data_IF_840605652760
#
_entry.id   IF_840605652760
#
_cell.length_a   1.000
_cell.length_b   1.000
_cell.length_c   1.000
_cell.angle_alpha   90.00
_cell.angle_beta   90.00
_cell.angle_gamma   90.00
#
_symmetry.space_group_name_H-M   'P 1'
#
loop_
_entity.id
_entity.type
_entity.pdbx_description
1 polymer ?
#
# COMPACT_ATOMS: atom_id res chain seq x y z
N UNK A 1 -23.78 40.24 62.33
CA UNK A 1 -23.05 39.19 61.37
C UNK A 1 -22.61 39.61 60.02
N UNK A 2 -21.83 39.78 59.21
CA UNK A 2 -21.88 40.36 58.29
C UNK A 2 -21.44 38.97 57.24
N UNK A 3 -22.81 38.77 56.54
CA UNK A 3 -22.05 37.83 55.23
C UNK A 3 -21.10 37.41 54.64
N UNK A 4 -20.13 35.91 54.39
CA UNK A 4 -19.01 35.86 54.01
C UNK A 4 -19.31 36.26 52.33
N UNK A 5 -18.33 37.40 51.81
CA UNK A 5 -18.26 37.63 50.69
C UNK A 5 -17.53 36.98 50.19
N UNK A 6 -17.97 35.92 48.81
CA UNK A 6 -17.54 34.98 48.01
C UNK A 6 -17.08 35.88 46.83
N UNK A 7 -15.49 35.86 46.74
CA UNK A 7 -14.51 35.88 46.13
C UNK A 7 -15.00 36.11 44.47
N UNK A 8 -14.39 36.90 43.66
CA UNK A 8 -15.70 36.22 42.16
C UNK A 8 -14.52 35.24 41.20
N UNK A 9 -12.68 35.28 42.12
CA UNK A 9 -11.86 34.12 41.35
C UNK A 9 -12.60 32.60 41.64
N UNK A 10 -13.55 32.71 43.04
CA UNK A 10 -14.25 31.40 43.37
C UNK A 10 -15.22 30.91 42.44
N UNK A 11 -16.28 31.99 41.63
CA UNK A 11 -17.15 31.65 41.32
C UNK A 11 -16.96 31.31 39.78
N UNK A 12 -15.78 32.35 39.20
CA UNK A 12 -15.28 31.52 37.78
C UNK A 12 -14.58 29.98 37.84
N UNK A 13 -13.90 29.39 39.12
CA UNK A 13 -13.59 27.82 39.16
C UNK A 13 -14.48 27.27 38.57
N UNK A 14 -15.85 27.70 39.62
CA UNK A 14 -17.22 26.42 39.55
C UNK A 14 -17.39 26.52 38.50
N UNK A 15 -17.99 27.59 37.64
CA UNK A 15 -18.42 28.03 36.80
C UNK A 15 -17.71 27.07 34.95
N UNK A 16 -16.02 26.92 35.34
CA UNK A 16 -14.77 26.30 34.32
C UNK A 16 -15.76 24.93 34.76
N UNK A 17 -15.66 24.32 36.27
CA UNK A 17 -15.84 23.20 36.33
C UNK A 17 -17.34 22.07 35.98
N UNK A 18 -18.49 22.86 35.78
CA UNK A 18 -19.51 22.83 35.13
C UNK A 18 -20.06 22.74 33.83
N UNK A 19 -19.28 23.34 32.87
CA UNK A 19 -18.99 23.50 31.65
C UNK A 19 -18.15 22.17 31.62
N UNK A 20 -16.84 22.00 31.67
CA UNK A 20 -16.55 20.48 31.62
C UNK A 20 -17.01 19.34 31.44
N UNK A 21 -18.14 19.42 32.63
CA UNK A 21 -19.38 17.76 32.97
C UNK A 21 -20.21 18.45 32.09
N UNK A 22 -20.59 19.22 30.97
CA UNK A 22 -21.26 19.36 30.42
C UNK A 22 -21.02 18.61 29.23
N UNK A 23 -19.61 18.67 28.40
CA UNK A 23 -18.80 17.80 27.31
C UNK A 23 -18.93 16.42 27.31
N UNK A 24 -19.26 15.64 28.43
CA UNK A 24 -19.58 14.74 28.45
C UNK A 24 -20.50 13.51 27.46
N UNK A 25 -21.70 14.65 27.85
CA UNK A 25 -22.77 13.80 27.19
C UNK A 25 -23.09 13.41 25.52
N UNK A 26 -22.22 13.62 25.15
CA UNK A 26 -22.78 13.15 23.73
C UNK A 26 -21.47 11.85 22.86
N UNK A 27 -21.79 10.92 23.98
CA UNK A 27 -20.73 9.78 23.24
C UNK A 27 -21.95 9.07 22.34
N UNK A 28 -21.95 9.91 20.64
CA UNK A 28 -22.64 9.24 20.00
C UNK A 28 -22.58 7.54 19.41
N UNK A 29 -24.49 7.05 19.79
CA UNK A 29 -24.14 5.50 19.49
C UNK A 29 -22.74 5.05 18.28
N UNK A 30 -22.48 4.28 18.77
CA UNK A 30 -21.32 3.77 17.37
C UNK A 30 -22.43 2.49 17.73
N UNK A 31 -23.21 3.04 16.06
CA UNK A 31 -24.07 1.66 16.09
C UNK A 31 -22.95 0.42 15.55
N UNK A 32 -23.12 -0.30 16.34
CA UNK A 32 -22.75 -1.84 16.13
C UNK A 32 -22.62 -2.52 14.68
N UNK A 33 -21.76 -2.17 13.77
CA UNK A 33 -21.97 -3.17 12.61
C UNK A 33 -22.17 -2.28 11.46
N UNK A 34 -21.86 -0.61 11.29
CA UNK A 34 -21.93 0.09 10.44
C UNK A 34 -20.44 -0.19 9.74
N UNK A 35 -20.63 -0.76 8.48
CA UNK A 35 -19.43 -0.76 7.66
C UNK A 35 -18.90 0.27 7.65
N UNK A 36 -17.43 0.72 8.03
CA UNK A 36 -16.22 1.49 7.85
C UNK A 36 -15.76 1.43 6.75
N UNK A 37 -15.27 2.47 6.03
CA UNK A 37 -14.58 2.25 4.41
C UNK A 37 -13.52 2.97 4.98
N UNK A 38 -12.51 2.32 4.55
CA UNK A 38 -10.53 1.93 5.37
C UNK A 38 -9.68 1.84 4.01
N UNK A 39 -8.87 2.71 3.73
CA UNK A 39 -7.94 2.67 2.90
C UNK A 39 -6.38 2.38 3.22
N UNK A 40 -5.68 2.20 2.61
CA UNK A 40 -3.84 1.48 3.09
C UNK A 40 -2.75 1.52 1.98
N UNK A 41 -1.84 2.24 2.05
CA UNK A 41 -0.79 2.71 0.70
C UNK A 41 0.19 1.88 1.20
N UNK A 42 0.72 1.45 0.12
CA UNK A 42 2.55 0.67 0.34
C UNK A 42 3.34 0.94 -0.26
N UNK A 43 4.73 1.01 -0.46
CA UNK A 43 5.33 0.73 -1.73
C UNK A 43 6.64 -0.13 -0.84
N UNK A 44 6.80 -1.19 -2.08
CA UNK A 44 8.36 -1.58 -2.29
C UNK A 44 9.38 -1.46 -3.09
N UNK A 45 10.54 -1.03 -2.64
CA UNK A 45 11.54 -1.09 -4.01
C UNK A 45 11.40 -2.37 -4.55
N UNK A 46 11.68 -2.71 -6.03
CA UNK A 46 11.71 -3.62 -6.82
C UNK A 46 12.75 -3.61 -8.23
N UNK A 47 13.54 -2.73 -7.78
CA UNK A 47 15.03 -2.44 -8.61
C UNK A 47 15.73 -3.36 -8.78
N UNK A 48 16.26 -4.03 -9.50
CA UNK A 48 17.22 -5.22 -9.63
C UNK A 48 18.52 -4.77 -9.23
N UNK A 49 19.17 -6.07 -9.17
CA UNK A 49 20.98 -5.28 -9.17
C UNK A 49 21.00 -5.37 -10.34
N UNK A 50 22.29 -4.33 -10.78
CA UNK A 50 23.36 -4.03 -11.84
C UNK A 50 23.94 -5.34 -11.96
N UNK A 51 23.75 -5.83 -13.62
CA UNK A 51 24.28 -6.91 -13.87
C UNK A 51 23.89 -8.19 -13.25
N UNK A 52 22.91 -7.96 -12.67
CA UNK A 52 21.73 -9.13 -13.05
C UNK A 52 21.09 -9.97 -14.46
N UNK A 53 21.71 -9.05 -15.63
CA UNK A 53 21.06 -9.26 -16.82
C UNK A 53 22.51 -9.49 -17.77
N UNK A 54 23.30 -10.81 -18.02
CA UNK A 54 24.08 -11.22 -19.11
C UNK A 54 23.71 -11.58 -20.22
N UNK A 55 22.25 -11.45 -19.93
CA UNK A 55 21.88 -12.95 -21.21
C UNK A 55 20.73 -12.39 -21.83
N UNK A 56 19.83 -11.00 -21.59
CA UNK A 56 18.53 -10.76 -22.02
C UNK A 56 19.24 -9.91 -23.57
N UNK A 57 18.99 -10.88 -24.54
CA UNK A 57 19.18 -10.16 -26.11
C UNK A 57 17.70 -8.87 -26.28
N UNK A 58 18.61 -7.73 -25.53
CA UNK A 58 18.16 -6.70 -26.32
C UNK A 58 19.56 -5.98 -27.11
N UNK A 59 18.56 -5.04 -28.05
CA UNK A 59 19.81 -3.57 -28.68
C UNK A 59 20.08 -2.43 -27.57
N UNK A 60 19.72 -2.55 -26.36
CA UNK A 60 20.80 -1.79 -25.11
C UNK A 60 22.01 -2.41 -24.77
N UNK A 61 22.44 -1.50 -23.95
CA UNK A 61 23.57 -2.06 -23.31
C UNK A 61 22.99 -2.20 -21.99
N UNK A 62 24.01 -2.99 -21.07
CA UNK A 62 23.22 -3.44 -19.91
C UNK A 62 23.30 -1.88 -18.93
N UNK A 63 22.48 -2.54 -17.86
CA UNK A 63 22.35 -0.90 -17.44
C UNK A 63 23.82 -1.31 -16.37
N UNK A 64 24.63 -0.17 -15.82
CA UNK A 64 25.60 0.33 -14.99
C UNK A 64 25.41 1.00 -14.24
N UNK A 65 24.21 1.77 -13.78
CA UNK A 65 23.76 2.22 -13.34
C UNK A 65 22.24 2.44 -12.51
N UNK A 66 21.79 2.78 -11.59
CA UNK A 66 20.64 2.57 -11.00
C UNK A 66 20.33 4.83 -10.69
N UNK A 67 19.71 5.03 -12.08
CA UNK A 67 19.38 6.68 -11.72
C UNK A 67 18.23 6.67 -10.92
N UNK A 68 17.10 5.67 -10.85
CA UNK A 68 16.00 6.30 -9.74
C UNK A 68 16.02 4.88 -9.39
N UNK A 69 15.28 4.17 -8.08
CA UNK A 69 14.55 3.02 -7.60
C UNK A 69 13.55 2.46 -8.43
N UNK A 70 13.00 1.62 -8.78
CA UNK A 70 11.68 1.26 -9.12
C UNK A 70 10.88 0.69 -8.16
N UNK A 71 9.87 0.90 -8.08
CA UNK A 71 8.58 0.85 -6.63
C UNK A 71 7.63 0.08 -7.64
N UNK A 72 7.36 -1.07 -6.93
CA UNK A 72 5.95 -1.45 -6.68
C UNK A 72 4.99 -0.41 -5.38
N UNK A 73 4.14 -0.09 -6.03
CA UNK A 73 3.10 0.74 -5.21
C UNK A 73 1.82 0.38 -5.40
N UNK A 74 1.01 0.00 -3.53
CA UNK A 74 0.01 -0.25 -3.78
C UNK A 74 -1.04 0.10 -3.02
N UNK A 75 -2.45 0.38 -3.33
CA UNK A 75 -3.65 0.77 -2.52
C UNK A 75 -4.68 0.35 -2.42
N UNK A 76 -4.82 -0.22 -1.00
CA UNK A 76 -5.76 -0.82 -0.85
C UNK A 76 -7.16 -0.15 -0.05
N UNK A 77 -8.40 -0.82 -0.71
CA UNK A 77 -10.14 -0.02 -0.50
C UNK A 77 -10.69 -1.37 0.28
N UNK A 78 -10.85 -0.84 1.55
CA UNK A 78 -11.69 -1.85 2.03
C UNK A 78 -13.08 -1.34 2.42
N UNK A 79 -14.50 -2.16 2.10
CA UNK A 79 -15.65 -1.27 2.63
C UNK A 79 -16.40 -2.06 3.88
N UNK A 80 -15.55 -2.44 4.58
CA UNK A 80 -15.65 -4.08 5.70
C UNK A 80 -16.68 -5.10 5.44
N UNK A 81 -16.70 -4.95 4.20
CA UNK A 81 -16.94 -6.30 3.61
C UNK A 81 -15.89 -7.00 2.33
N UNK A 82 -15.44 -6.65 1.39
CA UNK A 82 -14.72 -6.36 0.17
C UNK A 82 -13.38 -5.60 0.07
N UNK A 83 -12.13 -6.26 0.04
CA UNK A 83 -10.85 -5.24 -0.35
C UNK A 83 -10.84 -5.28 -1.22
N UNK A 84 -10.22 -4.56 -2.36
CA UNK A 84 -9.56 -4.07 -3.61
C UNK A 84 -8.33 -4.01 -3.44
N UNK A 85 -6.99 -4.27 -4.41
CA UNK A 85 -6.01 -3.92 -4.24
C UNK A 85 -5.35 -3.54 -5.71
N UNK A 86 -4.96 -2.37 -5.89
CA UNK A 86 -4.38 -2.11 -6.83
C UNK A 86 -2.73 -1.61 -6.53
N UNK A 87 -2.35 -2.54 -7.75
CA UNK A 87 -0.58 -2.33 -7.42
C UNK A 87 0.10 -1.91 -8.79
N UNK A 88 0.90 -0.86 -8.96
CA UNK A 88 1.33 -0.48 -10.22
C UNK A 88 2.96 -0.59 -9.75
N UNK A 89 3.34 -1.44 -10.98
CA UNK A 89 4.86 -1.43 -10.98
C UNK A 89 5.62 -1.02 -11.90
N UNK A 90 6.76 0.02 -11.28
CA UNK A 90 7.59 0.68 -12.60
C UNK A 90 8.65 -0.42 -13.51
N UNK A 91 8.04 -1.13 -14.06
CA UNK A 91 8.37 -2.05 -15.16
C UNK A 91 7.95 -1.69 -16.52
N UNK A 92 8.36 -2.27 -17.75
CA UNK A 92 8.04 -2.24 -18.95
C UNK A 92 7.35 -2.70 -19.33
N UNK A 93 6.58 -4.62 -18.75
CA UNK A 93 5.72 -5.11 -19.05
C UNK A 93 5.93 -6.40 -17.62
N UNK A 94 4.58 -6.48 -17.39
CA UNK A 94 4.19 -7.85 -16.82
C UNK A 94 3.83 -8.80 -17.76
N UNK A 95 4.07 -10.30 -17.15
CA UNK A 95 3.14 -11.40 -18.24
C UNK A 95 2.02 -11.90 -17.27
N UNK A 96 1.22 -12.08 -17.60
CA UNK A 96 0.07 -12.92 -16.98
C UNK A 96 0.50 -13.92 -15.88
N UNK A 97 1.72 -14.88 -16.14
CA UNK A 97 2.60 -15.90 -15.44
C UNK A 97 2.86 -14.90 -13.74
N UNK A 98 3.23 -13.86 -13.85
CA UNK A 98 3.97 -13.12 -13.07
C UNK A 98 2.62 -12.66 -12.24
N UNK A 99 2.02 -11.65 -12.62
CA UNK A 99 0.64 -11.07 -12.46
C UNK A 99 -0.61 -12.38 -11.71
N UNK A 100 -0.55 -13.46 -12.17
CA UNK A 100 -0.93 -14.74 -11.55
C UNK A 100 -0.10 -15.09 -10.20
N UNK A 101 1.24 -15.13 -10.35
CA UNK A 101 1.86 -15.58 -9.42
C UNK A 101 1.68 -14.54 -8.30
N UNK A 102 1.91 -13.53 -8.24
CA UNK A 102 1.98 -12.45 -7.06
C UNK A 102 -0.18 -12.37 -6.87
N UNK A 103 -0.70 -12.18 -7.34
CA UNK A 103 -1.72 -12.59 -6.75
C UNK A 103 -2.39 -13.95 -6.05
N UNK A 104 -1.73 -15.57 -6.53
CA UNK A 104 -1.84 -16.13 -5.42
C UNK A 104 -1.24 -16.42 -3.85
N UNK A 105 0.34 -15.10 -4.24
CA UNK A 105 0.52 -15.01 -2.95
C UNK A 105 0.23 -13.94 -2.19
N UNK A 106 -0.70 -12.90 -2.21
CA UNK A 106 -1.86 -12.25 -1.98
C UNK A 106 -2.80 -12.81 -1.29
N UNK A 107 -3.30 -13.45 -2.09
CA UNK A 107 -4.73 -14.33 -1.52
C UNK A 107 -3.94 -15.20 -0.24
N UNK A 108 -3.10 -15.73 -0.23
CA UNK A 108 -2.45 -16.66 0.65
C UNK A 108 -2.22 -15.83 1.92
N UNK A 109 -1.50 -14.39 1.84
CA UNK A 109 -1.03 -13.65 2.82
C UNK A 109 -1.94 -13.20 3.51
N UNK A 110 -3.05 -12.25 2.73
CA UNK A 110 -3.87 -11.32 3.17
C UNK A 110 -5.26 -11.88 3.07
N UNK A 111 -5.62 -13.37 2.47
CA UNK A 111 -7.38 -13.12 2.26
C UNK A 111 -7.80 -12.76 1.28
N UNK A 112 -6.91 -11.87 0.60
CA UNK A 112 -7.79 -11.02 -0.83
C UNK A 112 -8.19 -11.69 -2.00
N UNK A 113 -8.91 -11.92 -2.58
CA UNK A 113 -9.18 -12.84 -3.79
C UNK A 113 -8.42 -12.35 -4.71
N UNK A 114 -8.06 -13.02 -5.61
CA UNK A 114 -7.18 -13.16 -7.11
C UNK A 114 -8.14 -11.89 -8.22
N UNK A 115 -9.55 -12.33 -8.01
CA UNK A 115 -10.21 -11.08 -8.63
C UNK A 115 -10.56 -10.02 -8.58
N UNK A 116 -9.86 -9.53 -6.86
CA UNK A 116 -9.92 -8.09 -5.99
C UNK A 116 -8.60 -7.31 -6.22
N UNK A 117 -7.71 -7.97 -6.95
CA UNK A 117 -6.55 -7.82 -7.76
C UNK A 117 -5.89 -7.32 -8.61
N UNK A 118 -5.72 -5.78 -8.65
CA UNK A 118 -5.49 -5.58 -10.27
C UNK A 118 -4.08 -5.32 -9.94
N UNK A 119 -3.18 -5.66 -11.05
CA UNK A 119 -1.74 -5.84 -10.87
C UNK A 119 -1.43 -4.81 -12.35
N UNK A 120 -0.69 -3.25 -12.86
CA UNK A 120 -0.32 -2.95 -13.97
C UNK A 120 1.15 -2.83 -14.14
N UNK A 121 1.83 -2.67 -14.99
CA UNK A 121 3.36 -1.86 -15.27
C UNK A 121 2.92 -0.59 -15.59
N UNK A 122 3.57 0.43 -15.23
CA UNK A 122 3.92 1.86 -16.12
C UNK A 122 4.18 1.79 -17.30
N UNK A 123 4.72 0.92 -18.47
CA UNK A 123 5.28 1.07 -19.15
C UNK A 123 6.86 1.67 -19.38
N UNK A 124 7.49 1.60 -18.75
CA UNK A 124 8.87 2.50 -18.47
C UNK A 124 9.83 2.01 -19.70
N UNK A 125 10.47 2.79 -20.22
CA UNK A 125 11.08 2.06 -21.28
C UNK A 125 12.77 1.93 -20.62
N UNK A 126 12.86 2.58 -19.14
CA UNK A 126 14.25 2.88 -18.74
C UNK A 126 14.51 1.54 -17.69
N UNK A 127 13.23 0.72 -17.59
CA UNK A 127 13.44 -0.57 -16.89
C UNK A 127 13.21 -2.07 -18.17
N UNK A 128 13.05 -3.06 -17.28
CA UNK A 128 13.35 -4.36 -17.42
C UNK A 128 11.73 -4.76 -17.65
N UNK A 129 11.50 -6.24 -18.19
CA UNK A 129 10.15 -6.56 -17.79
C UNK A 129 10.15 -7.84 -17.10
N UNK A 130 8.79 -8.13 -16.80
CA UNK A 130 8.10 -8.92 -15.67
C UNK A 130 8.11 -10.48 -16.20
N UNK A 131 8.77 -10.77 -17.18
CA UNK A 131 8.42 -11.71 -19.11
C UNK A 131 7.56 -11.33 -19.76
N UNK A 132 8.05 -11.32 -20.80
CA UNK A 132 7.59 -12.22 -21.70
C UNK A 132 8.84 -11.78 -23.30
N UNK A 133 9.76 -13.08 -23.31
CA UNK A 133 10.17 -13.52 -24.11
C UNK A 133 10.95 -14.95 -24.23
N UNK A 134 10.22 -15.79 -24.85
CA UNK A 134 10.66 -17.53 -24.88
C UNK A 134 11.61 -17.22 -26.40
N UNK A 135 13.27 -16.95 -25.89
CA UNK A 135 14.19 -17.84 -27.04
C UNK A 135 14.78 -18.68 -25.77
N UNK A 136 14.84 -20.18 -26.40
CA UNK A 136 15.23 -20.90 -25.57
C UNK A 136 16.40 -21.07 -25.22
N UNK A 137 16.73 -21.41 -24.18
CA UNK A 137 18.33 -22.40 -23.42
C UNK A 137 18.77 -21.53 -22.55
N UNK A 138 18.99 -20.34 -22.18
CA UNK A 138 19.90 -19.52 -21.44
C UNK A 138 19.38 -19.32 -19.83
N UNK A 139 20.11 -19.39 -18.87
CA UNK A 139 19.13 -18.96 -17.33
C UNK A 139 18.63 -18.04 -17.44
N UNK A 140 17.54 -17.47 -17.37
CA UNK A 140 17.08 -16.30 -16.81
C UNK A 140 17.54 -16.35 -15.07
N UNK A 141 18.00 -14.98 -15.03
CA UNK A 141 18.11 -14.62 -13.24
C UNK A 141 16.38 -14.48 -12.87
N UNK A 142 15.89 -15.35 -12.03
CA UNK A 142 14.63 -15.31 -11.69
C UNK A 142 14.22 -13.66 -11.66
N UNK A 143 13.86 -12.74 -12.22
CA UNK A 143 13.59 -11.50 -11.75
C UNK A 143 11.84 -12.07 -11.25
N UNK A 144 11.11 -12.78 -11.93
CA UNK A 144 10.01 -13.13 -11.40
C UNK A 144 10.21 -13.81 -10.00
N UNK A 145 10.57 -15.06 -9.21
CA UNK A 145 10.81 -15.15 -7.95
C UNK A 145 11.16 -13.93 -7.23
N UNK A 146 12.35 -12.86 -7.56
CA UNK A 146 12.44 -11.72 -6.64
C UNK A 146 10.75 -10.66 -6.47
N UNK A 147 10.14 -10.67 -7.61
CA UNK A 147 8.37 -10.02 -7.78
C UNK A 147 7.61 -11.31 -6.80
N UNK A 148 8.10 -12.27 -6.86
CA UNK A 148 6.83 -13.05 -6.40
C UNK A 148 7.47 -13.85 -5.30
N UNK A 149 7.53 -13.25 -4.15
CA UNK A 149 8.12 -13.44 -2.68
C UNK A 149 7.78 -13.58 -1.52
#
# INVERSE_FOLDING_TARGET
>A
MKPPKIRPQRLLIVINLFLAFASQGLVGAETPGALVFRAGAATSNITPAIGADPKVRTSRPPATHVHDELHARCLVLDDGQTKLAFVVCDLRHISAEVADGAKRIIEKMTGTPPQCVVISATHTHTSGGAKLEQQEGEPYYDYSAFLTR
#
